data_IF_822054563973
#
_entry.id   IF_822054563973
#
_cell.length_a   1.000
_cell.length_b   1.000
_cell.length_c   1.000
_cell.angle_alpha   90.00
_cell.angle_beta   90.00
_cell.angle_gamma   90.00
#
_symmetry.space_group_name_H-M   'P 1'
#
loop_
_entity.id
_entity.type
_entity.pdbx_description
1 polymer ?
#
# COMPACT_ATOMS: atom_id res chain seq x y z
N UNK A 1 -16.31 -25.74 38.73
CA UNK A 1 -15.39 -24.25 38.37
C UNK A 1 -14.27 -24.76 37.22
N UNK A 2 -14.89 -23.93 36.35
CA UNK A 2 -13.62 -24.54 34.95
C UNK A 2 -12.47 -22.83 35.05
N UNK A 3 -11.31 -23.35 35.53
CA UNK A 3 -10.13 -22.79 35.70
C UNK A 3 -10.01 -22.10 33.87
N UNK A 4 -10.54 -20.84 33.45
CA UNK A 4 -9.77 -20.16 32.29
C UNK A 4 -8.23 -20.31 32.43
N UNK A 5 -7.63 -20.94 31.86
CA UNK A 5 -6.52 -20.80 31.31
C UNK A 5 -6.23 -19.23 30.54
N UNK A 6 -5.67 -18.07 31.50
CA UNK A 6 -5.73 -17.14 30.05
C UNK A 6 -4.00 -17.45 29.74
N UNK A 7 -4.24 -17.61 28.32
CA UNK A 7 -2.89 -17.75 27.68
C UNK A 7 -2.01 -16.11 28.43
N UNK A 8 -0.94 -16.56 28.23
CA UNK A 8 0.35 -15.32 28.69
C UNK A 8 -0.01 -14.16 27.79
N UNK A 9 0.37 -13.16 28.22
CA UNK A 9 0.24 -11.98 27.36
C UNK A 9 1.55 -12.46 26.78
N UNK A 10 1.73 -12.26 25.39
CA UNK A 10 2.93 -12.45 24.39
C UNK A 10 3.52 -10.90 25.29
N UNK A 11 4.99 -11.23 25.51
CA UNK A 11 5.78 -9.74 25.63
C UNK A 11 5.96 -8.63 24.52
N UNK A 12 5.42 -7.17 24.82
CA UNK A 12 5.79 -6.41 23.69
C UNK A 12 7.29 -6.56 23.01
N UNK A 13 7.39 -7.31 22.12
CA UNK A 13 8.59 -7.15 21.83
C UNK A 13 9.86 -5.88 20.69
N UNK A 14 8.87 -4.66 21.63
CA UNK A 14 9.28 -3.15 21.18
C UNK A 14 10.08 -2.94 22.47
N UNK A 15 9.80 -3.78 23.99
CA UNK A 15 10.48 -3.34 24.77
C UNK A 15 11.80 -3.94 25.22
N UNK A 16 12.02 -5.34 23.53
CA UNK A 16 12.88 -6.04 23.96
C UNK A 16 14.41 -5.33 23.27
N UNK A 17 13.87 -4.13 22.36
CA UNK A 17 14.96 -3.65 21.63
C UNK A 17 16.21 -2.94 22.58
N UNK A 18 17.14 -3.73 22.25
CA UNK A 18 18.33 -3.33 22.96
C UNK A 18 19.37 -1.49 22.52
N UNK A 19 19.02 -1.52 21.37
CA UNK A 19 19.39 -0.40 20.54
C UNK A 19 18.86 0.10 19.61
N UNK A 20 18.07 1.38 19.86
CA UNK A 20 17.15 2.00 18.43
C UNK A 20 18.22 2.68 17.63
N UNK A 21 19.42 2.47 17.63
CA UNK A 21 20.18 3.13 16.46
C UNK A 21 20.44 2.22 15.16
N UNK A 22 19.32 1.21 15.81
CA UNK A 22 19.15 0.03 14.24
C UNK A 22 17.70 0.31 13.52
N UNK A 23 17.42 1.21 14.46
CA UNK A 23 15.65 1.11 13.89
C UNK A 23 15.65 2.65 12.99
N UNK A 24 15.50 1.96 11.59
CA UNK A 24 15.52 3.32 10.64
C UNK A 24 14.57 4.39 10.81
N UNK A 25 15.24 5.63 10.83
CA UNK A 25 14.20 7.30 11.00
C UNK A 25 13.01 7.29 10.19
N UNK A 26 13.59 6.56 8.61
CA UNK A 26 12.39 6.54 7.61
C UNK A 26 12.29 5.33 6.62
N UNK A 27 11.20 4.77 6.38
CA UNK A 27 11.15 3.52 5.17
C UNK A 27 11.25 4.40 3.96
N UNK A 28 11.77 3.58 3.25
CA UNK A 28 12.09 3.37 1.62
C UNK A 28 10.97 3.04 1.30
N UNK A 29 10.46 1.65 1.99
CA UNK A 29 9.02 1.05 1.27
C UNK A 29 8.34 1.15 2.37
N UNK A 30 7.33 1.48 2.51
CA UNK A 30 6.15 1.53 3.47
C UNK A 30 4.86 0.78 2.89
N UNK A 31 3.59 0.68 4.42
CA UNK A 31 2.67 0.07 4.23
C UNK A 31 1.91 1.06 4.01
N UNK A 32 1.30 1.30 2.78
CA UNK A 32 0.39 2.70 2.04
C UNK A 32 -1.35 1.89 1.84
N UNK A 33 -2.14 1.77 3.24
CA UNK A 33 -3.37 0.92 3.30
C UNK A 33 -4.07 2.41 2.84
N UNK A 34 -5.15 1.85 1.71
CA UNK A 34 -6.57 3.01 1.30
C UNK A 34 -7.29 2.87 2.44
N UNK A 35 -7.65 3.88 2.28
CA UNK A 35 -8.90 4.08 3.29
C UNK A 35 -10.34 3.28 2.48
N UNK A 36 -11.26 2.84 3.43
CA UNK A 36 -12.27 2.42 2.85
C UNK A 36 -13.37 2.68 1.89
N UNK A 37 -13.64 4.33 2.16
CA UNK A 37 -14.20 5.42 0.80
C UNK A 37 -13.89 5.66 -0.43
N UNK A 38 -12.24 4.88 -0.12
CA UNK A 38 -11.72 5.07 -1.23
C UNK A 38 -11.34 3.97 -2.27
N UNK A 39 -12.12 2.63 -1.77
CA UNK A 39 -11.34 1.54 -2.79
C UNK A 39 -12.35 1.12 -4.02
N UNK A 40 -11.98 0.88 -4.58
CA UNK A 40 -11.99 0.63 -6.04
C UNK A 40 -12.34 2.28 -6.51
N UNK A 41 -11.85 3.41 -6.39
CA UNK A 41 -12.01 4.47 -6.64
C UNK A 41 -10.87 5.09 -7.07
N UNK A 42 -9.99 4.63 -8.37
CA UNK A 42 -8.81 4.68 -8.84
C UNK A 42 -8.29 5.15 -10.17
N UNK A 43 -7.44 5.38 -10.82
CA UNK A 43 -6.84 6.04 -11.80
C UNK A 43 -7.20 4.87 -13.15
N UNK A 44 -6.98 3.67 -12.36
CA UNK A 44 -6.71 2.44 -13.43
C UNK A 44 -8.21 2.09 -13.36
N UNK A 45 -9.72 2.28 -12.44
CA UNK A 45 -10.89 1.86 -12.68
C UNK A 45 -11.60 2.90 -13.25
N UNK A 46 -11.07 4.46 -13.11
CA UNK A 46 -11.88 5.27 -13.92
C UNK A 46 -11.58 4.89 -15.30
N UNK A 47 -10.16 4.97 -15.76
CA UNK A 47 -9.77 4.59 -17.55
C UNK A 47 -10.23 3.30 -18.34
N UNK A 48 -10.46 2.33 -16.68
CA UNK A 48 -11.11 1.01 -17.74
C UNK A 48 -10.08 0.40 -18.45
N UNK A 49 -10.78 -0.06 -19.75
CA UNK A 49 -9.65 -0.66 -21.00
C UNK A 49 -8.61 0.03 -21.23
N UNK A 50 -8.57 1.81 -21.27
CA UNK A 50 -7.43 2.67 -21.17
C UNK A 50 -6.46 2.44 -20.39
N UNK A 51 -6.64 2.15 -19.14
CA UNK A 51 -5.43 1.54 -18.54
C UNK A 51 -4.21 1.13 -18.79
N UNK A 52 -4.54 -0.25 -19.79
CA UNK A 52 -2.89 -1.06 -19.93
C UNK A 52 -2.40 -0.28 -20.54
N UNK A 53 -3.05 0.31 -22.14
CA UNK A 53 -2.03 1.08 -23.00
C UNK A 53 -1.37 2.52 -22.07
N UNK A 54 -2.46 2.60 -21.31
CA UNK A 54 -1.19 4.09 -20.45
C UNK A 54 -0.15 3.24 -20.09
N UNK A 55 -0.40 2.36 -18.80
CA UNK A 55 0.32 2.00 -18.33
C UNK A 55 1.88 1.86 -18.90
N UNK A 56 1.24 0.56 -20.03
CA UNK A 56 2.56 -0.08 -21.08
C UNK A 56 3.51 1.56 -21.74
N UNK A 57 3.24 2.35 -21.90
CA UNK A 57 3.18 3.62 -22.31
C UNK A 57 4.49 4.46 -21.16
N UNK A 58 3.63 4.62 -19.87
CA UNK A 58 4.50 4.98 -18.72
C UNK A 58 5.83 3.66 -18.61
N UNK A 59 5.73 2.95 -18.71
CA UNK A 59 6.86 1.84 -18.46
C UNK A 59 7.71 1.84 -19.52
N UNK A 60 7.63 2.36 -20.92
CA UNK A 60 8.37 1.98 -21.84
C UNK A 60 8.96 3.42 -21.89
N UNK A 61 8.40 4.66 -21.37
CA UNK A 61 8.79 5.59 -21.52
C UNK A 61 10.07 5.93 -20.45
N UNK A 62 9.48 5.47 -19.30
CA UNK A 62 10.86 5.62 -18.09
C UNK A 62 11.82 4.49 -17.71
N UNK A 63 11.37 3.40 -18.68
CA UNK A 63 11.84 2.00 -18.51
C UNK A 63 11.52 0.97 -17.44
N UNK A 64 12.13 0.10 -16.68
CA UNK A 64 11.10 -0.88 -16.09
C UNK A 64 11.75 -1.07 -14.60
N UNK A 65 12.74 -0.37 -14.26
CA UNK A 65 13.36 0.27 -13.18
C UNK A 65 12.50 0.44 -11.84
N UNK A 66 12.10 -0.37 -10.95
CA UNK A 66 11.78 0.06 -9.78
C UNK A 66 11.80 1.01 -8.95
N UNK A 67 11.39 2.62 -8.88
CA UNK A 67 11.20 3.94 -8.13
C UNK A 67 11.88 3.85 -6.68
N UNK A 68 10.99 2.61 -5.74
CA UNK A 68 11.44 2.29 -4.80
C UNK A 68 12.72 1.43 -4.08
N UNK A 69 12.70 0.22 -4.94
CA UNK A 69 14.18 -0.48 -4.66
C UNK A 69 15.49 -0.58 -5.67
N UNK A 70 15.00 0.15 -6.88
CA UNK A 70 15.70 0.03 -7.65
C UNK A 70 16.32 -1.15 -8.30
N UNK A 71 14.98 -2.09 -7.98
CA UNK A 71 15.76 -3.36 -9.07
C UNK A 71 15.32 -3.82 -10.05
N UNK A 72 15.86 -4.34 -10.80
CA UNK A 72 15.29 -4.38 -12.28
C UNK A 72 14.21 -5.29 -11.76
N UNK A 73 13.10 -5.55 -12.58
CA UNK A 73 12.35 -6.90 -12.44
C UNK A 73 12.72 -7.84 -13.58
N UNK A 74 12.63 -8.98 -13.08
CA UNK A 74 13.13 -10.19 -13.39
C UNK A 74 12.15 -10.22 -15.57
N UNK A 75 10.57 -9.70 -15.52
CA UNK A 75 9.30 -9.98 -16.18
C UNK A 75 8.78 -8.72 -16.72
N UNK A 76 8.71 -8.31 -17.80
CA UNK A 76 7.54 -7.32 -17.90
C UNK A 76 6.25 -7.44 -16.96
N UNK A 77 5.72 -8.44 -16.64
CA UNK A 77 4.72 -8.79 -15.55
C UNK A 77 5.28 -8.61 -13.79
N UNK A 78 6.58 -8.40 -14.06
CA UNK A 78 7.12 -8.19 -11.72
C UNK A 78 6.82 -6.66 -12.18
N UNK A 79 7.06 -5.63 -13.39
CA UNK A 79 6.85 -4.13 -13.15
C UNK A 79 5.53 -4.04 -13.35
N UNK A 80 4.80 -2.68 -12.09
CA UNK A 80 3.98 -2.07 -12.15
C UNK A 80 3.73 -0.70 -12.49
N UNK A 81 2.86 -0.45 -12.88
CA UNK A 81 2.47 0.78 -13.00
C UNK A 81 1.46 1.33 -12.18
N UNK A 82 1.91 1.79 -10.40
CA UNK A 82 1.69 2.41 -9.16
C UNK A 82 1.32 3.19 -9.09
N UNK A 83 0.09 3.57 -8.69
CA UNK A 83 -0.61 5.21 -7.95
C UNK A 83 -0.48 5.56 -6.97
N UNK A 84 0.24 6.49 -6.81
CA UNK A 84 0.82 7.62 -5.53
C UNK A 84 -0.24 8.42 -5.33
N UNK A 85 -0.50 8.35 -4.29
CA UNK A 85 -1.76 9.49 -3.63
C UNK A 85 -1.39 9.88 -1.99
N UNK A 86 -2.00 11.41 -1.98
CA UNK A 86 -1.77 12.38 -1.09
C UNK A 86 -3.13 12.17 -0.72
N UNK A 87 -3.07 12.77 0.96
CA UNK A 87 -4.00 12.66 1.45
C UNK A 87 -4.52 13.88 2.47
N UNK A 88 -4.87 15.09 1.72
CA UNK A 88 -5.34 16.09 3.01
C UNK A 88 -6.70 15.85 4.16
N UNK A 89 -6.27 15.45 5.05
CA UNK A 89 -7.32 15.60 5.94
C UNK A 89 -8.08 16.89 6.87
N UNK A 90 -7.21 17.80 6.37
CA UNK A 90 -7.68 19.18 6.60
C UNK A 90 -8.48 19.96 5.94
N UNK A 91 -8.36 19.61 4.69
CA UNK A 91 -9.90 20.07 3.61
C UNK A 91 -11.32 19.33 4.00
N UNK A 92 -12.27 20.36 3.34
CA UNK A 92 -13.37 20.14 4.03
C UNK A 92 -14.53 20.27 2.36
N UNK A 93 -14.54 18.68 1.93
CA UNK A 93 -14.29 17.63 2.29
C UNK A 93 -12.45 17.21 2.04
N UNK A 94 -12.59 16.20 2.96
CA UNK A 94 -10.50 15.73 2.73
C UNK A 94 -10.43 15.09 1.54
N UNK A 95 -9.67 15.58 0.84
CA UNK A 95 -8.88 15.57 -0.51
C UNK A 95 -7.92 14.13 -0.37
N UNK A 96 -8.33 13.19 -1.57
CA UNK A 96 -7.53 11.84 -2.08
C UNK A 96 -6.95 12.96 -3.13
N UNK A 97 -5.78 12.82 -3.56
CA UNK A 97 -5.18 13.25 -4.52
C UNK A 97 -3.75 12.38 -5.53
N UNK A 98 -4.08 12.28 -6.68
CA UNK A 98 -3.44 11.15 -7.10
C UNK A 98 -2.24 12.42 -7.73
N UNK A 99 -0.82 12.18 -7.24
CA UNK A 99 0.33 12.76 -7.64
C UNK A 99 0.99 12.60 -8.43
N UNK A 100 0.83 11.48 -8.83
CA UNK A 100 1.78 10.14 -9.76
C UNK A 100 1.34 9.26 -9.95
N UNK A 101 1.99 8.22 -11.46
CA UNK A 101 2.32 6.96 -11.47
C UNK A 101 3.53 6.41 -11.19
N UNK A 102 3.97 5.86 -10.54
CA UNK A 102 4.96 4.89 -10.32
C UNK A 102 5.43 4.20 -11.00
N UNK A 103 7.01 3.20 -11.42
CA UNK A 103 7.01 2.03 -11.77
C UNK A 103 7.64 1.51 -10.59
N UNK A 104 6.80 0.39 -10.14
CA UNK A 104 7.16 -0.54 -8.72
C UNK A 104 7.63 -2.23 -9.09
N UNK A 105 8.23 -2.58 -8.30
CA UNK A 105 8.12 -4.41 -8.75
C UNK A 105 6.79 -4.74 -8.01
N UNK A 106 6.78 -6.22 -8.71
CA UNK A 106 5.99 -6.96 -8.02
C UNK A 106 5.82 -7.11 -6.30
N UNK A 107 7.08 -7.18 -5.55
CA UNK A 107 6.96 -7.35 -4.24
C UNK A 107 7.13 -6.18 -3.53
N UNK A 108 7.83 -4.33 -3.82
CA UNK A 108 7.78 -3.54 -3.32
C UNK A 108 5.83 -3.21 -3.73
N UNK A 109 4.94 -3.39 -4.47
CA UNK A 109 3.96 -3.13 -4.72
C UNK A 109 2.82 -3.95 -4.08
N UNK A 110 3.20 -5.15 -3.48
CA UNK A 110 2.89 -6.29 -2.43
C UNK A 110 3.04 -5.69 -1.05
N UNK A 111 3.76 -5.53 -1.07
CA UNK A 111 4.08 -4.44 0.57
C UNK A 111 3.32 -3.43 0.43
N UNK A 112 2.86 -2.32 -0.08
CA UNK A 112 1.92 -1.16 -0.15
C UNK A 112 1.19 -1.50 0.27
N UNK A 113 0.58 -2.45 -0.46
CA UNK A 113 -0.83 -3.08 -0.35
C UNK A 113 -0.49 -4.29 0.23
N UNK A 114 -0.48 -3.92 2.00
CA UNK A 114 -0.09 -5.65 2.28
C UNK A 114 -1.25 -6.24 3.08
N UNK A 115 -2.32 -5.31 2.97
CA UNK A 115 -3.88 -6.12 3.30
C UNK A 115 -4.40 -6.83 1.96
N UNK A 116 -4.09 -6.87 1.51
CA UNK A 116 -4.38 -7.37 -0.49
C UNK A 116 -3.51 -8.74 -0.20
N UNK A 117 -2.06 -8.86 -0.15
CA UNK A 117 -1.09 -9.19 -0.13
C UNK A 117 -1.68 -10.86 1.46
N UNK A 118 -2.18 -10.08 2.01
CA UNK A 118 -2.33 -11.15 3.80
C UNK A 118 -3.97 -12.03 2.75
N UNK A 119 -4.86 -10.62 2.20
CA UNK A 119 -6.14 -11.83 1.69
C UNK A 119 -5.71 -13.03 0.69
N UNK A 120 -4.83 -12.33 -0.11
CA UNK A 120 -4.64 -13.40 -1.16
C UNK A 120 -3.65 -14.57 -1.17
N UNK A 121 -2.52 -14.37 0.68
CA UNK A 121 -2.28 -15.76 1.55
C UNK A 121 -3.35 -16.40 1.98
N UNK A 122 -4.11 -15.90 2.44
CA UNK A 122 -5.04 -17.25 2.99
C UNK A 122 -6.13 -17.60 2.40
N UNK A 123 -6.46 -17.01 0.87
CA UNK A 123 -6.97 -17.80 0.16
C UNK A 123 -6.14 -18.73 -0.82
N UNK A 124 -5.01 -18.81 -0.48
CA UNK A 124 -3.77 -19.66 -0.97
C UNK A 124 -3.44 -19.28 -2.47
N UNK A 125 -3.47 -17.99 -2.89
CA UNK A 125 -3.36 -17.59 -4.02
C UNK A 125 -2.29 -17.15 -4.21
N UNK A 126 -1.21 -16.79 -2.86
CA UNK A 126 0.07 -17.14 -3.02
C UNK A 126 0.75 -18.40 -1.85
N UNK A 127 2.02 -18.55 -2.56
CA UNK A 127 2.85 -19.84 -1.94
C UNK A 127 3.11 -18.98 -0.33
N UNK A 128 3.54 -19.99 0.77
CA UNK A 128 4.31 -19.49 1.51
C UNK A 128 5.58 -18.73 1.37
N UNK A 129 6.41 -19.18 0.17
CA UNK A 129 7.96 -19.26 -0.12
C UNK A 129 7.36 -17.52 -0.62
N UNK A 130 6.07 -17.21 -1.35
CA UNK A 130 6.06 -15.83 -1.95
C UNK A 130 5.87 -14.82 -0.96
N UNK A 131 4.96 -15.26 0.10
CA UNK A 131 4.23 -14.67 0.96
C UNK A 131 5.80 -14.16 1.97
N UNK A 132 6.89 -15.06 1.98
CA UNK A 132 7.80 -14.95 3.23
C UNK A 132 8.62 -14.06 1.84
N UNK A 133 8.76 -13.98 0.46
CA UNK A 133 10.04 -13.32 -0.35
C UNK A 133 9.40 -11.67 -0.14
N UNK A 134 8.01 -11.61 0.13
CA UNK A 134 7.70 -10.48 0.28
C UNK A 134 7.65 -9.62 1.46
N UNK A 135 7.76 -10.61 2.44
CA UNK A 135 8.12 -9.88 3.77
C UNK A 135 9.59 -9.49 4.05
N UNK A 136 10.54 -10.41 3.24
CA UNK A 136 12.02 -10.40 3.14
C UNK A 136 12.63 -9.18 2.40
N UNK A 137 12.02 -8.74 1.37
CA UNK A 137 11.76 -7.20 0.49
C UNK A 137 11.28 -6.03 1.17
N UNK A 138 10.48 -6.15 2.25
CA UNK A 138 10.51 -5.06 3.38
C UNK A 138 11.99 -5.12 3.95
N UNK A 139 12.17 -6.04 4.78
CA UNK A 139 13.19 -5.79 5.20
C UNK A 139 14.62 -5.61 4.76
N UNK A 140 14.79 -6.13 3.09
CA UNK A 140 16.19 -5.93 2.54
C UNK A 140 16.06 -4.15 1.54
N UNK A 141 14.80 -3.49 1.31
CA UNK A 141 14.47 -2.49 0.82
C UNK A 141 14.63 -1.17 1.98
N UNK A 142 14.46 -1.01 3.18
CA UNK A 142 14.62 -0.51 4.28
C UNK A 142 15.95 -0.68 5.08
N UNK A 143 16.66 -1.21 4.79
CA UNK A 143 18.58 -1.80 5.28
C UNK A 143 17.89 -2.84 7.01
N UNK A 144 17.31 -3.35 7.33
CA UNK A 144 16.85 -4.07 8.45
C UNK A 144 16.84 -5.25 8.59
N UNK A 145 17.74 -5.31 9.51
CA UNK A 145 17.97 -6.43 9.67
C UNK A 145 16.70 -7.17 10.37
N UNK A 146 16.55 -8.59 9.80
CA UNK A 146 15.39 -8.98 10.32
C UNK A 146 15.15 -9.92 11.59
N UNK A 147 16.60 -10.36 11.79
CA UNK A 147 16.92 -11.07 12.78
C UNK A 147 17.19 -10.17 14.18
N UNK A 148 17.06 -8.92 14.22
CA UNK A 148 17.40 -7.97 15.33
C UNK A 148 15.80 -7.61 15.67
N UNK A 149 14.86 -7.34 14.31
CA UNK A 149 13.68 -6.47 14.10
C UNK A 149 12.95 -7.07 13.75
N UNK A 150 12.61 -8.77 13.87
CA UNK A 150 11.96 -9.74 12.83
C UNK A 150 10.04 -9.41 13.59
N UNK A 151 9.69 -8.45 13.84
CA UNK A 151 8.58 -8.00 14.33
C UNK A 151 7.84 -6.60 13.66
N UNK A 152 9.13 -6.19 12.58
CA UNK A 152 8.60 -4.50 12.87
C UNK A 152 7.94 -4.16 11.37
N UNK A 153 7.94 -5.21 10.21
CA UNK A 153 7.02 -5.50 9.61
C UNK A 153 5.52 -5.27 9.83
N UNK A 154 5.20 -6.20 10.84
CA UNK A 154 3.92 -6.42 11.71
C UNK A 154 3.76 -5.55 12.45
N UNK A 155 4.29 -4.65 13.04
CA UNK A 155 4.39 -3.25 13.72
C UNK A 155 3.91 -2.21 12.74
N UNK A 156 4.83 -2.04 11.86
CA UNK A 156 4.45 -1.04 10.75
C UNK A 156 3.26 -1.19 9.93
N UNK A 157 2.72 -2.57 9.70
CA UNK A 157 1.06 -3.02 9.46
C UNK A 157 0.04 -2.54 10.37
N UNK A 158 -0.03 -2.86 11.48
CA UNK A 158 -0.79 -1.70 12.71
C UNK A 158 -0.80 -0.71 12.72
N UNK A 159 0.41 0.10 12.18
CA UNK A 159 0.01 0.94 12.40
C UNK A 159 -0.45 1.87 11.17
N UNK A 160 -0.09 1.32 9.81
CA UNK A 160 -1.01 1.48 9.18
C UNK A 160 -2.26 1.10 8.89
N UNK A 161 -2.79 0.26 9.43
CA UNK A 161 -4.39 -0.57 9.80
C UNK A 161 -4.87 0.89 10.96
N UNK A 162 -4.23 1.55 11.57
CA UNK A 162 -5.12 2.41 12.70
C UNK A 162 -4.97 3.95 11.76
N UNK A 163 -4.06 4.14 10.88
CA UNK A 163 -4.31 5.47 9.93
C UNK A 163 -4.96 5.16 8.85
N UNK A 164 -5.23 3.88 8.40
CA UNK A 164 -6.47 3.62 7.54
C UNK A 164 -8.05 3.50 8.20
N UNK A 165 -7.86 3.39 9.52
CA UNK A 165 -9.42 2.83 10.39
C UNK A 165 -9.69 4.32 10.24
N UNK A 166 -8.70 5.27 10.77
CA UNK A 166 -9.19 6.83 11.47
C UNK A 166 -9.12 7.42 9.55
N UNK A 167 -8.75 7.40 8.82
CA UNK A 167 -9.13 7.80 7.16
C UNK A 167 -10.16 7.16 6.69
N UNK A 168 -10.68 6.71 7.02
CA UNK A 168 -11.97 5.47 6.77
C UNK A 168 -13.19 6.36 7.39
N UNK A 169 -12.96 6.81 8.31
CA UNK A 169 -14.14 7.70 8.49
C UNK A 169 -14.67 9.72 8.40
N UNK A 170 -13.45 10.01 7.11
CA UNK A 170 -14.05 10.85 6.42
C UNK A 170 -14.60 10.56 5.34
N UNK A 171 -15.23 12.12 4.99
CA UNK A 171 -15.98 12.43 3.57
C UNK A 171 -14.81 12.45 2.82
N UNK A 172 -14.38 11.71 1.63
CA UNK A 172 -13.76 12.34 0.93
C UNK A 172 -13.97 12.66 -0.87
N UNK A 173 -13.30 13.48 -1.22
CA UNK A 173 -13.25 14.24 -2.63
C UNK A 173 -11.61 13.60 -3.47
N UNK A 174 -11.86 12.97 -4.89
CA UNK A 174 -11.04 12.30 -5.17
C UNK A 174 -10.57 13.56 -6.20
N UNK A 175 -8.91 14.30 -5.95
CA UNK A 175 -8.17 14.73 -7.62
C UNK A 175 -7.54 13.87 -8.18
N UNK A 176 -7.90 13.67 -9.18
CA UNK A 176 -7.09 13.21 -10.36
C UNK A 176 -5.52 13.71 -10.86
N UNK A 177 -5.91 15.06 -10.20
CA UNK A 177 -3.90 15.77 -10.51
C UNK A 177 -4.16 16.14 -11.89
N UNK A 178 -3.03 15.93 -12.57
CA UNK A 178 -2.56 16.15 -13.93
C UNK A 178 -3.11 15.07 -14.86
N UNK A 179 -4.07 13.84 -14.41
CA UNK A 179 -4.76 13.04 -15.49
C UNK A 179 -5.96 12.94 -15.27
N UNK A 180 -6.41 13.89 -14.84
CA UNK A 180 -8.22 14.68 -14.52
C UNK A 180 -8.26 14.96 -16.56
N UNK A 181 -7.31 15.27 -16.95
CA UNK A 181 -7.41 15.70 -18.37
C UNK A 181 -7.76 14.47 -19.11
N UNK A 182 -7.36 13.84 -18.43
CA UNK A 182 -7.86 12.02 -19.36
C UNK A 182 -9.04 11.45 -19.18
N UNK A 183 -9.52 12.14 -18.12
CA UNK A 183 -11.23 11.67 -17.67
C UNK A 183 -12.12 12.32 -18.42
N UNK A 184 -13.18 11.76 -18.86
CA UNK A 184 -14.39 12.77 -18.62
C UNK A 184 -15.00 13.13 -17.77
N UNK A 185 -16.28 13.95 -17.67
CA UNK A 185 -16.63 15.01 -16.12
C UNK A 185 -17.54 13.52 -15.80
N UNK A 186 -18.11 12.76 -16.83
CA UNK A 186 -19.05 11.53 -16.12
C UNK A 186 -18.00 10.75 -15.30
N UNK A 187 -16.83 10.37 -16.11
CA UNK A 187 -15.78 9.38 -15.06
C UNK A 187 -15.54 9.95 -13.73
N UNK A 188 -15.18 11.14 -13.91
CA UNK A 188 -14.50 12.02 -12.75
C UNK A 188 -15.80 11.80 -11.34
N UNK A 189 -16.96 12.29 -12.02
CA UNK A 189 -18.11 11.88 -11.46
C UNK A 189 -18.64 10.41 -10.46
N UNK A 190 -18.16 9.74 -11.71
CA UNK A 190 -18.73 8.29 -11.14
C UNK A 190 -17.87 7.76 -9.73
N UNK A 191 -16.47 8.38 -10.44
CA UNK A 191 -15.80 8.01 -8.70
C UNK A 191 -15.54 8.64 -7.55
N UNK A 192 -16.51 9.56 -7.38
CA UNK A 192 -16.28 10.32 -6.26
C UNK A 192 -17.17 9.38 -4.68
N UNK A 193 -16.59 9.45 -4.15
CA UNK A 193 -16.44 8.75 -2.66
C UNK A 193 -18.47 9.33 -2.42
N UNK A 194 -19.56 8.22 -2.80
CA UNK A 194 -21.00 8.76 -2.24
C UNK A 194 -20.95 8.92 -0.61
N UNK A 195 -21.26 10.19 -0.25
CA UNK A 195 -21.53 9.85 1.24
C UNK A 195 -22.50 8.99 2.09
N UNK A 196 -23.86 7.79 1.31
CA UNK A 196 -23.94 6.77 1.89
C UNK A 196 -23.01 5.03 1.79
N UNK A 197 -21.37 5.39 1.42
CA UNK A 197 -20.25 4.23 1.60
C UNK A 197 -19.94 4.00 2.75
N UNK A 198 -20.32 4.57 3.93
CA UNK A 198 -19.86 4.27 5.34
C UNK A 198 -20.66 2.99 5.88
N UNK A 199 -20.58 1.93 5.41
CA UNK A 199 -21.00 0.95 5.70
C UNK A 199 -19.97 0.06 6.24
#
# INVERSE_FOLDING_TARGET
MNARKTMPRKRDPRLEVRDWSKVPRHLKLSINLIPRPLHRRNLRVALGDRWRPFADKIKRERGPLCEICGAFPATASDCHAHEEWSYDEHAHPSVAKLERIAIVCSKCHSVEHFTNTGIRWREGKLSGEQFAAIRSHFYVVNGIDANELPWYLDYHYEHAQQIEQRRSMWLWRIDFGEFASMLSSVEIERMQPNAGTLR
#
